data_IF_981020247736
#
_entry.id   IF_981020247736
#
_cell.length_a   1.000
_cell.length_b   1.000
_cell.length_c   1.000
_cell.angle_alpha   90.00
_cell.angle_beta   90.00
_cell.angle_gamma   90.00
#
_symmetry.space_group_name_H-M   'P 1'
#
loop_
_entity.id
_entity.type
_entity.pdbx_description
1 polymer ?
#
# COMPACT_ATOMS: atom_id res chain seq x y z
N UNK A 1 -2.94 -11.01 -17.80
CA UNK A 1 -3.00 -11.20 -16.29
C UNK A 1 -2.64 -12.53 -16.44
N UNK A 2 -1.05 -12.74 -15.48
CA UNK A 2 -0.54 -13.66 -15.40
C UNK A 2 -1.48 -14.03 -13.80
N UNK A 3 -2.02 -15.41 -13.86
CA UNK A 3 -3.09 -15.67 -12.71
C UNK A 3 -2.93 -16.09 -11.36
N UNK A 4 -3.26 -15.26 -10.56
CA UNK A 4 -3.30 -15.52 -9.40
C UNK A 4 -3.89 -16.82 -8.94
N UNK A 5 -2.75 -17.92 -7.78
CA UNK A 5 -2.98 -18.99 -7.68
C UNK A 5 -3.36 -19.22 -6.55
N UNK A 6 -5.11 -19.56 -6.41
CA UNK A 6 -5.77 -19.73 -5.07
C UNK A 6 -5.03 -20.87 -4.29
N UNK A 7 -4.48 -21.77 -5.16
CA UNK A 7 -3.84 -23.22 -4.15
C UNK A 7 -2.67 -22.64 -3.49
N UNK A 8 -2.04 -21.48 -4.04
CA UNK A 8 -0.92 -21.08 -3.17
C UNK A 8 -1.08 -20.20 -1.83
N UNK A 9 -2.51 -19.44 -1.84
CA UNK A 9 -2.69 -18.62 -0.88
C UNK A 9 -3.54 -18.85 0.44
N UNK A 10 -2.62 -18.58 1.29
CA UNK A 10 -3.27 -18.95 2.72
C UNK A 10 -4.57 -17.83 3.21
N UNK A 11 -5.49 -18.83 4.09
CA UNK A 11 -6.37 -17.90 4.52
C UNK A 11 -6.35 -17.21 5.60
N UNK A 12 -6.91 -15.53 5.43
CA UNK A 12 -6.19 -14.67 6.68
C UNK A 12 -6.56 -14.65 8.19
N UNK A 13 -7.80 -16.00 8.10
CA UNK A 13 -8.72 -16.00 8.97
C UNK A 13 -8.23 -17.55 9.75
N UNK A 14 -8.01 -18.48 8.93
CA UNK A 14 -8.46 -19.64 9.91
C UNK A 14 -6.52 -20.55 9.17
N UNK A 15 -5.91 -19.85 8.68
CA UNK A 15 -4.47 -20.27 8.33
C UNK A 15 -4.16 -21.17 7.33
N UNK A 16 -5.50 -22.01 6.92
CA UNK A 16 -5.44 -23.20 5.79
C UNK A 16 -4.86 -23.00 4.43
N UNK A 17 -3.48 -23.26 4.13
CA UNK A 17 -3.27 -22.81 3.00
C UNK A 17 -4.00 -23.93 1.35
N UNK A 18 -4.09 -23.33 0.56
CA UNK A 18 -4.60 -24.05 -0.76
C UNK A 18 -6.00 -24.34 -0.38
N UNK A 19 -6.93 -23.69 0.65
CA UNK A 19 -8.25 -23.48 0.92
C UNK A 19 -9.19 -22.66 0.63
N UNK A 20 -8.48 -21.84 -0.54
CA UNK A 20 -9.15 -20.94 -1.15
C UNK A 20 -9.43 -21.05 -2.43
N UNK A 21 -10.74 -20.61 -2.76
CA UNK A 21 -11.04 -20.48 -4.54
C UNK A 21 -11.82 -19.40 -4.85
N UNK A 22 -11.38 -19.19 -6.31
CA UNK A 22 -12.13 -17.68 -6.80
C UNK A 22 -13.65 -17.44 -6.41
N UNK A 23 -14.03 -16.12 -6.09
CA UNK A 23 -15.49 -16.56 -5.45
C UNK A 23 -15.84 -15.02 -6.39
N UNK A 24 -15.56 -13.95 -6.27
CA UNK A 24 -16.42 -13.19 -7.32
C UNK A 24 -14.68 -12.16 -7.89
N UNK A 25 -14.66 -10.88 -8.37
CA UNK A 25 -14.01 -10.21 -8.92
C UNK A 25 -15.05 -8.70 -8.39
N UNK A 26 -14.49 -7.71 -8.26
CA UNK A 26 -15.34 -6.28 -8.20
C UNK A 26 -14.12 -5.28 -8.73
N UNK A 27 -14.93 -4.18 -9.12
CA UNK A 27 -14.40 -2.75 -9.60
C UNK A 27 -13.50 -1.99 -8.58
N UNK A 28 -12.58 -1.31 -8.67
CA UNK A 28 -11.89 -0.38 -7.85
C UNK A 28 -11.31 0.54 -8.82
N UNK A 29 -11.65 1.89 -8.70
CA UNK A 29 -10.55 3.18 -8.60
C UNK A 29 -9.60 2.83 -7.84
N UNK A 30 -8.59 3.60 -8.70
CA UNK A 30 -6.71 3.84 -8.14
C UNK A 30 -6.55 5.16 -8.58
N UNK A 31 -6.06 5.82 -8.00
CA UNK A 31 -5.54 7.21 -8.63
C UNK A 31 -3.88 6.88 -8.34
N UNK A 32 -3.14 7.00 -9.90
CA UNK A 32 -2.01 6.65 -10.06
C UNK A 32 -1.22 8.48 -11.00
N UNK A 33 0.10 8.68 -10.88
CA UNK A 33 0.93 9.60 -10.88
C UNK A 33 1.56 9.26 -12.30
N UNK A 34 0.76 9.49 -13.43
CA UNK A 34 1.60 9.34 -14.93
C UNK A 34 1.71 10.64 -15.84
N UNK A 35 3.01 10.40 -15.97
CA UNK A 35 3.56 11.41 -17.11
C UNK A 35 3.45 13.05 -16.59
N UNK A 36 3.55 13.46 -15.16
CA UNK A 36 3.26 14.55 -14.93
C UNK A 36 1.53 14.71 -14.16
N UNK A 37 0.85 14.37 -14.34
CA UNK A 37 -0.79 14.39 -13.83
C UNK A 37 -1.09 13.11 -13.15
N UNK A 38 -1.99 13.30 -12.48
CA UNK A 38 -2.86 12.26 -12.04
C UNK A 38 -3.80 12.00 -12.88
N UNK A 39 -3.75 10.12 -12.91
CA UNK A 39 -4.63 9.51 -13.83
C UNK A 39 -5.35 8.59 -13.03
N UNK A 40 -6.67 7.90 -13.35
CA UNK A 40 -7.73 7.43 -12.56
C UNK A 40 -7.53 5.84 -13.37
N UNK A 41 -6.97 4.91 -12.85
CA UNK A 41 -7.27 3.30 -13.22
C UNK A 41 -9.09 3.22 -12.54
N UNK A 42 -9.67 1.91 -14.00
CA UNK A 42 -9.91 1.20 -13.36
C UNK A 42 -9.85 -0.55 -13.18
N UNK A 43 -9.52 -1.31 -11.93
CA UNK A 43 -9.29 -2.15 -11.63
C UNK A 43 -10.11 -3.33 -11.16
N UNK A 44 -9.90 -4.32 -11.43
CA UNK A 44 -10.47 -5.78 -11.42
C UNK A 44 -9.75 -6.26 -10.42
N UNK A 45 -10.33 -6.43 -9.04
CA UNK A 45 -9.71 -7.10 -8.00
C UNK A 45 -10.76 -8.44 -7.54
N UNK A 46 -10.32 -9.49 -7.41
CA UNK A 46 -10.36 -10.86 -7.43
C UNK A 46 -10.66 -10.85 -6.01
N UNK A 47 -11.62 -11.51 -5.68
CA UNK A 47 -11.63 -12.05 -4.01
C UNK A 47 -11.77 -13.24 -4.43
N UNK A 48 -11.20 -14.11 -2.57
CA UNK A 48 -11.18 -15.44 -2.53
C UNK A 48 -12.17 -15.67 -1.65
N UNK A 49 -12.99 -17.06 -1.95
CA UNK A 49 -13.50 -17.65 -0.30
C UNK A 49 -12.66 -19.17 0.29
N UNK A 50 -12.75 -19.04 1.52
CA UNK A 50 -12.11 -20.32 1.91
C UNK A 50 -12.85 -20.94 2.19
N UNK A 51 -12.78 -22.57 2.91
CA UNK A 51 -13.40 -23.65 2.85
C UNK A 51 -13.84 -23.09 4.17
N UNK A 52 -13.50 -22.40 5.40
CA UNK A 52 -13.96 -21.70 6.29
C UNK A 52 -15.39 -20.99 6.35
N UNK A 53 -15.77 -20.02 4.95
CA UNK A 53 -16.48 -19.00 4.81
C UNK A 53 -16.28 -17.78 4.59
N UNK A 54 -15.00 -17.17 5.02
CA UNK A 54 -13.99 -16.30 5.02
C UNK A 54 -13.54 -15.66 3.44
N UNK A 55 -13.97 -14.67 3.07
CA UNK A 55 -13.68 -13.99 1.99
C UNK A 55 -12.81 -13.06 2.44
N UNK A 56 -11.90 -12.90 1.31
CA UNK A 56 -10.97 -11.77 0.87
C UNK A 56 -10.60 -11.47 -0.01
N UNK A 57 -9.97 -10.09 -0.53
CA UNK A 57 -9.03 -9.46 -1.38
C UNK A 57 -7.73 -9.96 -1.81
N UNK A 58 -7.10 -10.31 -2.92
CA UNK A 58 -6.17 -10.43 -3.32
C UNK A 58 -6.06 -8.73 -3.88
N UNK A 59 -4.42 -8.41 -3.37
CA UNK A 59 -4.03 -6.64 -3.87
C UNK A 59 -2.73 -6.72 -3.89
N UNK A 60 -2.59 -6.38 -4.84
CA UNK A 60 -0.34 -6.42 -5.28
C UNK A 60 0.01 -5.09 -3.87
N UNK A 61 1.12 -5.55 -3.61
CA UNK A 61 1.58 -4.76 -2.16
C UNK A 61 1.56 -3.09 -2.49
N UNK A 62 1.35 -2.42 -3.50
CA UNK A 62 1.44 -1.02 -3.68
C UNK A 62 -0.37 -0.72 -4.12
N UNK A 63 -0.95 -1.36 -3.87
CA UNK A 63 -2.63 -1.29 -3.80
C UNK A 63 -2.93 -1.11 -2.25
N UNK A 64 -2.81 -0.01 -1.29
CA UNK A 64 -3.28 0.22 0.02
C UNK A 64 -4.78 -0.58 0.14
N UNK A 65 -5.08 -1.11 0.80
CA UNK A 65 -6.48 -1.39 1.53
C UNK A 65 -7.43 -0.11 1.28
N UNK A 66 -8.46 -0.01 0.90
CA UNK A 66 -9.42 0.96 1.46
C UNK A 66 -8.74 2.50 0.92
N UNK A 67 -7.76 2.75 0.46
CA UNK A 67 -7.32 4.09 -0.39
C UNK A 67 -7.59 3.94 -1.89
N UNK A 68 -7.94 4.94 -2.26
CA UNK A 68 -8.56 5.37 -3.99
C UNK A 68 -6.95 5.83 -4.53
N UNK A 69 -5.81 5.86 -3.66
CA UNK A 69 -4.52 6.31 -4.11
C UNK A 69 -3.59 5.47 -4.04
N UNK A 70 -2.74 5.13 -4.86
CA UNK A 70 -1.80 3.95 -5.20
C UNK A 70 -0.31 4.23 -4.27
N UNK A 71 0.16 3.78 -3.52
CA UNK A 71 1.15 3.68 -2.73
C UNK A 71 2.32 4.94 -3.68
N UNK A 72 2.51 4.51 -4.61
CA UNK A 72 3.91 5.36 -5.18
C UNK A 72 3.53 7.21 -5.55
N UNK A 73 2.08 6.99 -6.03
CA UNK A 73 1.18 8.41 -5.94
C UNK A 73 1.52 8.95 -4.45
N UNK A 74 1.11 8.25 -3.70
CA UNK A 74 1.39 8.89 -2.06
C UNK A 74 2.44 9.14 -1.83
N UNK A 75 3.86 8.06 -1.76
CA UNK A 75 5.16 8.86 -1.95
C UNK A 75 5.55 9.61 -2.66
N UNK A 76 5.40 9.78 -3.94
CA UNK A 76 5.63 10.84 -4.79
C UNK A 76 5.11 11.99 -3.86
N UNK A 77 4.35 12.21 -3.65
CA UNK A 77 3.34 13.39 -3.20
C UNK A 77 4.13 13.89 -2.01
N UNK A 78 4.45 12.62 -0.96
CA UNK A 78 5.38 13.26 0.10
C UNK A 78 6.67 13.43 -0.16
N UNK A 79 7.55 12.87 -1.22
CA UNK A 79 8.97 13.53 -2.01
C UNK A 79 8.84 14.61 -2.05
N UNK A 80 7.79 15.48 -3.31
CA UNK A 80 8.06 16.26 -3.29
C UNK A 80 7.38 17.63 -2.34
N UNK A 81 6.99 17.55 -1.08
CA UNK A 81 6.75 18.41 0.34
C UNK A 81 8.37 18.31 0.91
N UNK A 82 8.39 16.98 1.20
CA UNK A 82 9.74 17.31 1.73
C UNK A 82 10.74 17.90 1.30
N UNK A 83 11.28 17.37 -0.24
CA UNK A 83 12.04 18.12 -0.95
C UNK A 83 11.36 19.78 -1.18
N UNK A 84 10.90 20.36 -0.56
CA UNK A 84 10.46 21.75 -0.83
C UNK A 84 9.93 21.97 -2.71
N UNK A 85 9.78 21.21 -3.13
CA UNK A 85 10.04 21.57 -4.60
C UNK A 85 8.67 22.56 -5.13
N UNK A 86 7.74 23.03 -4.09
CA UNK A 86 6.31 24.18 -4.45
C UNK A 86 5.87 24.34 -3.19
N UNK A 87 5.36 25.26 -3.09
CA UNK A 87 4.13 25.20 -2.10
C UNK A 87 3.14 24.43 -1.75
N UNK A 88 2.65 24.76 -0.75
CA UNK A 88 1.91 23.14 -0.07
C UNK A 88 0.75 23.65 -1.10
N UNK A 89 -0.03 25.08 -1.54
CA UNK A 89 -1.09 24.71 -2.26
C UNK A 89 -1.01 24.40 -3.47
N UNK A 90 0.48 24.62 -4.40
CA UNK A 90 0.67 24.19 -5.63
C UNK A 90 1.11 22.85 -5.43
N UNK A 91 1.09 21.96 -4.75
CA UNK A 91 1.40 20.53 -4.40
C UNK A 91 0.06 20.31 -4.53
N UNK A 92 -0.86 20.22 -3.51
CA UNK A 92 -2.39 19.87 -3.84
C UNK A 92 -3.01 20.18 -5.32
N UNK A 93 -2.75 21.39 -5.74
CA UNK A 93 -3.53 21.64 -7.24
C UNK A 93 -3.13 20.45 -8.21
N UNK A 94 -1.54 20.50 -8.44
CA UNK A 94 -0.89 19.65 -9.18
C UNK A 94 -1.24 18.01 -9.21
N UNK A 95 -1.45 17.71 -7.79
CA UNK A 95 -1.82 16.61 -7.54
C UNK A 95 -3.48 16.34 -7.59
N UNK A 96 -3.83 17.22 -7.44
CA UNK A 96 -5.44 17.31 -7.63
C UNK A 96 -5.85 16.57 -6.08
N UNK A 97 -5.07 16.73 -4.53
CA UNK A 97 -5.61 16.68 -3.32
C UNK A 97 -5.83 17.41 -2.45
N UNK A 98 -6.59 17.72 -1.88
CA UNK A 98 -7.18 18.33 -0.66
C UNK A 98 -5.63 18.27 0.48
N UNK A 99 -6.03 19.63 1.33
CA UNK A 99 -5.34 20.08 2.07
C UNK A 99 -4.84 18.88 3.24
N UNK A 100 -5.95 18.75 3.71
CA UNK A 100 -6.92 17.73 4.88
C UNK A 100 -6.00 16.24 4.25
N UNK A 101 -6.15 15.59 2.91
CA UNK A 101 -5.58 14.36 2.81
C UNK A 101 -3.50 14.69 2.40
N UNK A 102 -3.30 15.60 2.45
CA UNK A 102 -2.10 15.79 2.36
C UNK A 102 -1.59 15.17 4.07
N UNK A 103 -1.95 16.02 4.99
CA UNK A 103 -1.82 16.17 6.27
C UNK A 103 -2.12 14.87 6.81
N UNK A 104 -3.14 14.37 6.31
CA UNK A 104 -3.69 12.44 6.68
C UNK A 104 -2.19 11.91 6.44
N UNK A 105 -2.04 11.82 5.44
CA UNK A 105 -0.10 11.21 4.80
C UNK A 105 0.63 11.58 5.05
N UNK A 106 0.76 12.93 6.13
CA UNK A 106 1.99 12.96 6.51
C UNK A 106 2.12 12.71 7.69
N UNK A 107 0.88 12.20 8.66
CA UNK A 107 0.21 11.80 10.15
C UNK A 107 1.24 10.33 9.94
N UNK A 108 0.22 9.64 8.85
CA UNK A 108 0.38 8.27 8.94
C UNK A 108 1.62 7.83 8.50
N UNK A 109 2.61 8.68 7.86
CA UNK A 109 4.20 8.46 7.37
C UNK A 109 5.09 8.61 8.26
N UNK A 110 4.72 9.72 9.11
CA UNK A 110 5.58 9.74 10.34
C UNK A 110 5.63 9.19 11.43
N UNK A 111 4.05 8.58 11.57
CA UNK A 111 3.73 7.73 12.77
C UNK A 111 4.49 6.10 12.26
N UNK A 112 4.37 5.70 10.91
CA UNK A 112 4.92 4.49 10.43
C UNK A 112 6.07 4.50 10.30
N UNK A 113 6.82 5.48 9.76
CA UNK A 113 8.18 5.21 9.95
C UNK A 113 8.69 5.20 11.36
N UNK A 114 8.37 6.28 12.43
CA UNK A 114 8.29 5.65 13.04
C UNK A 114 8.05 4.44 14.73
N UNK A 115 7.17 3.86 14.06
CA UNK A 115 7.17 2.25 14.46
C UNK A 115 8.27 1.57 13.75
N UNK A 116 8.21 1.47 12.20
CA UNK A 116 9.63 1.08 11.43
C UNK A 116 10.71 1.01 12.35
N UNK A 117 11.10 2.52 12.49
CA UNK A 117 12.61 2.53 12.50
C UNK A 117 12.61 2.55 14.15
N UNK A 118 11.70 2.65 15.03
CA UNK A 118 11.90 2.41 16.46
C UNK A 118 12.36 1.15 16.99
N UNK A 119 12.17 -0.01 16.34
CA UNK A 119 12.64 -1.52 15.73
C UNK A 119 14.07 -1.14 15.62
N UNK A 120 15.06 -0.34 14.94
CA UNK A 120 15.78 0.16 14.36
C UNK A 120 17.13 0.57 14.71
N UNK A 121 16.64 1.31 16.53
CA UNK A 121 16.86 2.20 17.03
C UNK A 121 18.40 2.82 17.23
N UNK A 122 19.43 2.55 15.79
CA UNK A 122 20.17 3.37 15.61
C UNK A 122 20.46 4.00 13.96
N UNK A 123 19.75 3.97 13.83
CA UNK A 123 19.30 4.89 12.31
C UNK A 123 18.28 6.36 12.50
N UNK A 124 19.45 7.05 12.92
CA UNK A 124 18.47 8.73 12.43
C UNK A 124 18.56 8.86 10.85
N UNK A 125 17.45 8.08 10.50
CA UNK A 125 16.98 8.08 9.17
C UNK A 125 16.32 9.41 8.76
N UNK A 126 16.83 10.52 8.04
CA UNK A 126 15.61 11.50 7.65
C UNK A 126 14.74 11.36 7.35
N UNK A 127 13.23 11.85 7.06
CA UNK A 127 12.32 11.12 6.24
C UNK A 127 12.48 11.29 4.82
N UNK A 128 13.60 12.05 4.37
CA UNK A 128 13.78 12.14 3.08
C UNK A 128 15.18 11.23 2.76
N UNK A 129 15.41 10.63 3.45
CA UNK A 129 16.08 9.44 3.26
C UNK A 129 15.66 8.19 3.27
N UNK A 130 14.80 8.24 4.31
CA UNK A 130 13.90 7.00 3.95
C UNK A 130 12.80 6.71 2.69
N UNK A 131 12.03 7.68 2.36
CA UNK A 131 11.65 8.06 1.20
C UNK A 131 12.26 7.42 -0.03
N UNK A 132 13.84 8.10 -0.13
CA UNK A 132 14.43 7.55 -1.54
C UNK A 132 14.97 6.25 -1.59
N UNK A 133 15.05 5.94 0.05
CA UNK A 133 15.61 4.05 0.13
C UNK A 133 13.55 3.21 -0.45
N UNK A 134 12.34 3.85 -0.52
CA UNK A 134 11.82 2.92 -0.40
C UNK A 134 11.35 3.61 -1.78
N UNK A 135 11.60 4.11 -2.74
CA UNK A 135 11.23 4.56 -4.19
C UNK A 135 12.36 3.98 -5.21
N UNK A 136 13.12 3.62 -4.66
CA UNK A 136 13.78 2.04 -4.84
C UNK A 136 13.09 0.83 -5.53
N UNK A 137 12.99 0.81 -6.60
CA UNK A 137 11.56 -0.36 -6.45
C UNK A 137 12.13 -1.81 -6.23
N UNK A 138 13.60 -2.29 -5.93
CA UNK A 138 14.13 -3.52 -5.31
C UNK A 138 13.85 -3.59 -3.80
N UNK A 139 13.87 -2.78 -2.85
CA UNK A 139 13.96 -2.38 -1.98
C UNK A 139 12.45 -2.22 -1.29
N UNK A 140 11.87 -1.57 -2.19
CA UNK A 140 10.23 -1.34 -1.94
C UNK A 140 9.03 -3.22 -1.54
N UNK A 141 9.78 -4.08 -2.69
CA UNK A 141 8.78 -5.36 -2.30
C UNK A 141 9.33 -5.48 -0.52
N UNK A 142 10.39 -6.02 -0.66
CA UNK A 142 10.54 -6.40 0.84
C UNK A 142 10.53 -5.69 1.98
N UNK A 143 10.58 -4.40 2.02
CA UNK A 143 9.95 -3.42 2.95
C UNK A 143 8.59 -3.62 2.77
N UNK A 144 7.51 -3.88 2.21
CA UNK A 144 6.31 -3.72 2.14
C UNK A 144 6.06 -5.22 3.27
N UNK A 145 6.69 -6.62 2.46
CA UNK A 145 6.59 -7.43 2.69
C UNK A 145 6.66 -7.63 4.08
N UNK A 146 8.29 -7.00 4.67
CA UNK A 146 8.41 -6.80 6.29
C UNK A 146 7.40 -6.44 6.80
N UNK A 147 7.03 -4.86 6.57
CA UNK A 147 5.79 -4.21 7.33
C UNK A 147 4.69 -5.10 7.53
N UNK A 148 3.64 -5.49 6.36
CA UNK A 148 2.52 -6.01 6.50
C UNK A 148 3.00 -7.53 7.75
N UNK A 149 4.24 -8.24 7.54
CA UNK A 149 4.62 -9.20 8.33
C UNK A 149 4.76 -8.62 9.91
N UNK A 150 4.84 -7.86 10.56
CA UNK A 150 5.29 -6.67 11.08
C UNK A 150 3.95 -6.53 12.18
N UNK A 151 3.75 -5.73 11.61
CA UNK A 151 2.42 -4.64 11.71
C UNK A 151 1.23 -5.35 10.91
N UNK A 152 0.70 -5.96 10.18
CA UNK A 152 -0.39 -6.84 10.26
C UNK A 152 -1.01 -6.24 9.26
N UNK A 153 -0.82 -4.61 9.00
CA UNK A 153 -1.36 -3.43 8.07
C UNK A 153 -0.74 -3.33 6.71
N UNK A 154 -0.71 -2.65 6.07
CA UNK A 154 0.01 -1.47 4.56
C UNK A 154 0.56 -0.80 5.07
N UNK A 155 1.53 -0.40 4.67
CA UNK A 155 2.59 1.31 4.97
C UNK A 155 1.44 2.06 4.21
N UNK A 156 1.05 2.97 4.63
CA UNK A 156 0.51 4.37 5.09
C UNK A 156 -1.00 3.72 4.81
N UNK A 157 -1.75 2.66 5.44
CA UNK A 157 -2.52 2.20 5.80
C UNK A 157 -3.28 2.64 7.21
N UNK A 158 -4.64 3.73 7.17
CA UNK A 158 -5.04 4.36 8.19
C UNK A 158 -5.47 3.03 9.11
N UNK A 159 -5.49 3.21 10.17
CA UNK A 159 -5.87 2.38 11.40
C UNK A 159 -7.27 1.85 11.98
N UNK A 160 -8.04 2.22 10.38
CA UNK A 160 -9.60 2.43 10.62
C UNK A 160 -10.35 0.86 10.40
N UNK A 161 -9.72 -0.14 10.19
CA UNK A 161 -9.92 -1.31 9.73
C UNK A 161 -8.37 -2.13 9.93
N UNK A 162 -7.73 -3.21 10.59
CA UNK A 162 -6.67 -3.94 10.53
C UNK A 162 -7.39 -5.10 9.56
N UNK A 163 -8.08 -5.32 8.57
CA UNK A 163 -8.20 -6.44 7.86
C UNK A 163 -7.16 -7.18 7.66
N UNK A 164 -7.42 -8.61 8.04
CA UNK A 164 -6.08 -9.01 7.35
C UNK A 164 -5.51 -9.11 6.26
N UNK A 165 -4.30 -8.93 5.67
CA UNK A 165 -3.81 -8.54 4.58
C UNK A 165 -3.63 -10.25 4.39
N UNK A 166 -3.97 -10.68 2.50
CA UNK A 166 -3.36 -11.54 1.88
C UNK A 166 -2.12 -11.07 1.00
N UNK A 167 -1.04 -11.40 1.46
CA UNK A 167 0.44 -11.74 0.26
C UNK A 167 0.31 -12.43 -0.98
N UNK A 168 0.08 -11.52 -1.91
CA UNK A 168 0.47 -12.06 -3.14
C UNK A 168 1.95 -12.53 -3.58
N UNK A 169 2.01 -14.49 -3.53
CA UNK A 169 3.14 -14.67 -3.84
C UNK A 169 2.94 -15.08 -5.32
N UNK A 170 3.48 -14.21 -5.57
CA UNK A 170 4.01 -14.46 -7.20
C UNK A 170 5.35 -14.97 -7.69
N UNK A 171 4.49 -16.52 -7.89
CA UNK A 171 5.65 -17.72 -7.98
C UNK A 171 6.29 -16.86 -9.90
N UNK A 172 7.31 -17.58 -9.40
CA UNK A 172 8.63 -17.40 -10.66
C UNK A 172 7.82 -17.13 -11.91
#
# INVERSE_FOLDING_TARGET
>A
MKGVRPELQTCPCCGARGACRIHACYGRSLVDFISGAPVCHSLCIMRLICTCGHTHAILPDFIIPYSGYGLFFILRVLAEYFLRLSTVERLCERFSITLSQLRCWLDLFQTQKEEWLGALSSMEASSLSFLKALLMQAAYSDFASAFVRRFTKSFLQSHKNPAPYCQQVFGP
#
